data_IF_632129972797
#
_entry.id   IF_632129972797
#
_cell.length_a   1.000
_cell.length_b   1.000
_cell.length_c   1.000
_cell.angle_alpha   90.00
_cell.angle_beta   90.00
_cell.angle_gamma   90.00
#
_symmetry.space_group_name_H-M   'P 1'
#
loop_
_entity.id
_entity.type
_entity.pdbx_description
1 polymer ?
#
# COMPACT_ATOMS: atom_id res chain seq x y z
N UNK A 1 -12.98 -18.54 35.36
CA UNK A 1 -12.89 -17.34 34.67
C UNK A 1 -11.98 -16.38 34.17
N UNK A 2 -10.93 -16.26 35.36
CA UNK A 2 -9.51 -15.34 34.62
C UNK A 2 -8.34 -15.96 33.75
N UNK A 3 -9.01 -17.74 34.02
CA UNK A 3 -7.61 -18.04 32.85
C UNK A 3 -7.81 -18.02 31.65
N UNK A 4 -9.14 -17.95 31.24
CA UNK A 4 -9.72 -17.63 29.76
C UNK A 4 -9.30 -16.19 29.53
N UNK A 5 -9.37 -15.31 29.97
CA UNK A 5 -9.36 -14.04 29.61
C UNK A 5 -7.80 -13.69 29.57
N UNK A 6 -6.99 -14.18 30.28
CA UNK A 6 -5.26 -14.34 29.93
C UNK A 6 -5.01 -15.02 28.76
N UNK A 7 -5.34 -15.94 28.18
CA UNK A 7 -5.45 -16.92 27.46
C UNK A 7 -5.51 -16.20 26.01
N UNK A 8 -7.16 -15.23 26.12
CA UNK A 8 -7.88 -14.45 25.21
C UNK A 8 -6.33 -13.57 24.65
N UNK A 9 -6.04 -12.59 25.92
CA UNK A 9 -5.36 -11.42 25.56
C UNK A 9 -3.91 -11.69 25.15
N UNK A 10 -3.48 -12.91 25.46
CA UNK A 10 -2.37 -13.08 25.08
C UNK A 10 -2.21 -13.62 23.60
N UNK A 11 -3.23 -14.41 22.95
CA UNK A 11 -3.12 -14.94 21.52
C UNK A 11 -3.74 -13.50 20.72
N UNK A 12 -4.41 -12.06 21.17
CA UNK A 12 -4.76 -10.97 20.44
C UNK A 12 -3.42 -10.44 20.81
N UNK A 13 -2.66 -10.47 21.13
CA UNK A 13 -1.24 -9.76 21.48
C UNK A 13 -0.25 -10.07 20.41
N UNK A 14 -0.06 -11.51 19.96
CA UNK A 14 0.45 -12.15 19.35
C UNK A 14 0.05 -11.95 17.57
N UNK A 15 -1.07 -11.56 17.50
CA UNK A 15 -2.32 -11.08 16.48
C UNK A 15 -1.63 -10.03 16.14
N UNK A 16 -1.83 -9.26 16.91
CA UNK A 16 -1.27 -7.67 16.84
C UNK A 16 0.10 -7.31 16.40
N UNK A 17 1.40 -8.12 17.32
CA UNK A 17 2.13 -8.23 16.86
C UNK A 17 2.43 -8.87 15.09
N UNK A 18 2.04 -9.85 14.84
CA UNK A 18 2.13 -10.18 13.83
C UNK A 18 1.14 -8.94 12.50
N UNK A 19 0.44 -8.42 12.97
CA UNK A 19 -0.06 -7.39 12.13
C UNK A 19 0.85 -5.85 11.82
N UNK A 20 1.13 -6.15 13.14
CA UNK A 20 2.33 -4.76 12.80
C UNK A 20 3.58 -5.32 12.14
N UNK A 21 4.17 -6.36 12.66
CA UNK A 21 5.04 -6.68 11.50
C UNK A 21 4.62 -6.84 9.62
N UNK A 22 3.97 -7.44 9.28
CA UNK A 22 3.16 -7.20 8.07
C UNK A 22 3.17 -5.97 7.51
N UNK A 23 1.96 -4.66 8.81
CA UNK A 23 2.41 -3.23 8.06
C UNK A 23 4.20 -2.76 7.78
N UNK A 24 4.82 -3.25 8.98
CA UNK A 24 6.34 -2.70 8.36
C UNK A 24 6.41 -3.27 7.61
N UNK A 25 6.49 -4.61 7.23
CA UNK A 25 6.77 -5.28 5.91
C UNK A 25 6.85 -4.85 3.99
N UNK A 26 5.11 -4.20 4.77
CA UNK A 26 4.17 -3.55 3.79
C UNK A 26 4.70 -1.88 3.01
N UNK A 27 5.45 -1.06 4.22
CA UNK A 27 6.37 -0.06 4.58
C UNK A 27 7.51 0.09 3.81
N UNK A 28 8.17 -1.05 4.02
CA UNK A 28 9.20 -1.24 3.33
C UNK A 28 9.20 -1.62 2.00
N UNK A 29 8.02 -2.39 1.81
CA UNK A 29 8.35 -2.62 0.04
C UNK A 29 7.96 -1.61 -0.57
N UNK A 30 6.95 -0.44 -0.08
CA UNK A 30 6.50 0.98 -0.69
C UNK A 30 7.80 1.53 -1.09
N UNK A 31 8.66 1.78 -0.25
CA UNK A 31 10.11 2.31 -0.37
C UNK A 31 10.73 1.94 -1.74
N UNK A 32 10.65 0.58 -1.18
CA UNK A 32 11.56 -0.30 -2.36
C UNK A 32 11.31 0.38 -3.70
N UNK A 33 9.94 0.14 -3.89
CA UNK A 33 9.50 0.11 -5.29
C UNK A 33 9.51 1.21 -6.12
N UNK A 34 9.83 1.25 -7.64
CA UNK A 34 10.25 2.09 -8.08
C UNK A 34 8.86 2.97 -8.53
N UNK A 35 9.42 4.26 -8.59
CA UNK A 35 8.04 5.52 -8.63
C UNK A 35 7.81 5.57 -10.79
N UNK A 36 7.52 4.20 -11.61
CA UNK A 36 7.55 4.48 -12.53
C UNK A 36 5.66 4.12 -12.99
N UNK A 37 5.21 5.08 -13.47
CA UNK A 37 4.07 5.13 -14.12
C UNK A 37 3.64 3.77 -14.93
N UNK A 38 4.25 3.58 -15.54
CA UNK A 38 4.19 2.33 -16.14
C UNK A 38 4.08 0.90 -15.74
N UNK A 39 5.40 1.03 -15.09
CA UNK A 39 5.44 -0.34 -13.97
C UNK A 39 3.72 -0.45 -13.46
N UNK A 40 3.48 0.25 -13.01
CA UNK A 40 2.45 0.65 -12.05
C UNK A 40 0.82 0.25 -13.03
N UNK A 41 1.01 0.56 -13.99
CA UNK A 41 -0.37 -0.29 -14.89
C UNK A 41 0.06 -2.04 -15.38
N UNK A 42 1.21 -2.30 -15.45
CA UNK A 42 1.72 -3.78 -15.42
C UNK A 42 1.55 -4.63 -14.10
N UNK A 43 1.93 -4.07 -12.72
CA UNK A 43 1.68 -4.71 -11.52
C UNK A 43 0.65 -3.76 -10.69
N UNK A 44 0.12 -4.28 -10.23
CA UNK A 44 -1.33 -3.93 -9.25
C UNK A 44 -0.84 -3.50 -8.04
N UNK A 45 0.69 -3.78 -7.67
CA UNK A 45 1.01 -3.69 -6.59
C UNK A 45 1.98 -2.09 -6.48
N UNK A 46 2.04 -1.12 -7.73
CA UNK A 46 2.33 0.12 -8.04
C UNK A 46 1.11 0.54 -8.31
N UNK A 47 -0.06 0.51 -8.69
CA UNK A 47 -1.34 1.25 -8.06
C UNK A 47 -1.63 1.56 -6.62
N UNK A 48 -1.20 0.26 -5.89
CA UNK A 48 -1.99 0.30 -4.63
C UNK A 48 -0.68 1.85 -4.27
N UNK A 49 0.44 1.11 -4.36
CA UNK A 49 1.57 2.09 -3.91
C UNK A 49 1.06 3.33 -4.01
N UNK A 50 0.52 3.72 -5.34
CA UNK A 50 0.29 5.53 -5.85
C UNK A 50 -0.94 5.45 -5.04
N UNK A 51 -1.99 4.87 -4.79
CA UNK A 51 -3.29 5.61 -4.19
C UNK A 51 -2.47 5.14 -2.66
N UNK A 52 -1.90 4.85 -2.03
CA UNK A 52 -1.49 4.94 -0.58
C UNK A 52 -0.74 6.16 -0.22
N UNK A 53 0.02 6.73 -1.43
CA UNK A 53 1.03 8.33 -1.45
C UNK A 53 0.11 9.35 -1.79
N UNK A 54 -0.92 8.70 -2.47
CA UNK A 54 -1.45 9.67 -3.04
C UNK A 54 -2.95 10.05 -2.44
N UNK A 55 -3.22 9.21 -1.46
CA UNK A 55 -4.11 9.54 -0.44
C UNK A 55 -3.51 10.11 0.97
N UNK A 56 -2.09 9.85 1.16
CA UNK A 56 -1.47 10.51 1.84
C UNK A 56 -1.56 12.80 2.11
N UNK A 57 -0.87 12.60 0.60
CA UNK A 57 -0.70 13.93 0.12
C UNK A 57 -2.00 14.71 -0.37
N UNK A 58 -3.19 13.85 -0.41
CA UNK A 58 -4.82 14.36 -0.65
C UNK A 58 -5.39 14.69 0.53
N UNK A 59 -5.10 13.74 1.35
CA UNK A 59 -6.11 14.01 2.62
C UNK A 59 -6.15 15.73 3.36
N UNK A 60 -5.05 16.65 3.50
CA UNK A 60 -5.26 17.49 4.22
C UNK A 60 -5.97 18.81 3.42
N UNK A 61 -6.50 18.39 2.30
CA UNK A 61 -7.32 19.56 1.39
C UNK A 61 -8.58 18.94 1.48
N UNK A 62 -8.69 17.42 1.28
CA UNK A 62 -10.16 17.03 1.21
C UNK A 62 -10.78 17.22 2.83
N UNK A 63 -9.49 17.22 4.01
CA UNK A 63 -10.55 17.57 5.11
C UNK A 63 -10.51 18.80 5.38
N UNK A 64 -9.75 20.34 4.85
CA UNK A 64 -10.01 20.92 4.75
C UNK A 64 -11.63 21.82 4.50
N UNK A 65 -11.59 21.04 2.84
CA UNK A 65 -12.73 21.60 2.11
C UNK A 65 -14.32 20.45 2.97
N UNK A 66 -13.87 19.68 3.57
CA UNK A 66 -14.72 18.98 4.30
C UNK A 66 -15.32 19.72 5.36
N UNK A 67 -14.32 19.82 6.17
CA UNK A 67 -14.79 20.88 7.51
C UNK A 67 -15.55 22.23 7.09
N UNK A 68 -15.16 23.18 5.69
CA UNK A 68 -15.71 24.19 5.66
C UNK A 68 -16.96 24.01 5.26
N UNK A 69 -17.21 22.82 4.43
CA UNK A 69 -18.55 22.42 4.02
C UNK A 69 -19.11 22.15 5.19
N UNK A 70 -19.15 21.77 5.85
CA UNK A 70 -19.89 20.81 6.94
C UNK A 70 -20.40 22.29 7.72
N UNK A 71 -19.33 23.16 8.20
CA UNK A 71 -19.47 24.30 8.68
C UNK A 71 -20.42 25.41 8.06
N UNK A 72 -20.75 25.77 7.09
CA UNK A 72 -21.29 26.71 6.19
C UNK A 72 -22.65 25.90 5.98
N UNK A 73 -23.22 24.36 5.65
CA UNK A 73 -23.79 23.55 5.62
C UNK A 73 -24.58 23.87 6.83
N UNK A 74 -23.92 23.97 7.93
CA UNK A 74 -24.87 24.24 9.43
C UNK A 74 -25.48 25.08 9.88
N UNK A 75 -24.77 25.95 8.75
CA UNK A 75 -25.80 27.70 8.84
C UNK A 75 -26.97 27.51 7.90
N UNK A 76 -26.97 26.47 7.47
CA UNK A 76 -28.06 26.86 5.92
C UNK A 76 -29.50 25.80 6.23
N UNK A 77 -29.20 24.85 7.05
CA UNK A 77 -29.62 23.59 7.58
C UNK A 77 -30.94 23.62 8.69
N UNK A 78 -31.56 22.85 9.12
CA UNK A 78 -32.93 23.52 9.82
C UNK A 78 -31.83 22.90 11.01
N UNK A 79 -32.19 23.30 12.17
CA UNK A 79 -31.81 22.76 13.86
C UNK A 79 -31.79 21.29 14.01
N UNK A 80 -32.70 20.18 13.35
CA UNK A 80 -32.48 19.11 12.94
C UNK A 80 -31.72 18.38 12.30
N UNK A 81 -31.16 19.31 11.33
CA UNK A 81 -29.94 18.52 10.30
C UNK A 81 -28.89 18.84 10.18
N UNK A 82 -28.36 19.89 11.40
CA UNK A 82 -27.18 20.38 11.71
C UNK A 82 -26.24 19.51 11.53
N UNK A 83 -26.08 18.39 12.37
CA UNK A 83 -25.23 17.72 12.73
C UNK A 83 -24.91 16.75 11.44
N UNK A 84 -25.58 16.66 10.40
CA UNK A 84 -25.53 15.50 9.06
C UNK A 84 -24.35 15.75 8.22
N UNK A 85 -23.66 16.77 7.94
CA UNK A 85 -22.32 17.19 7.70
C UNK A 85 -21.54 16.61 8.26
N UNK A 86 -21.23 16.75 9.69
CA UNK A 86 -20.22 16.25 10.65
C UNK A 86 -20.23 15.03 10.84
N UNK A 87 -21.34 14.64 10.69
CA UNK A 87 -21.30 12.90 10.56
C UNK A 87 -20.75 12.01 9.37
N UNK A 88 -21.15 12.95 7.97
CA UNK A 88 -20.04 12.78 6.50
C UNK A 88 -19.02 13.31 6.51
N UNK A 89 -18.10 14.14 7.50
CA UNK A 89 -16.99 14.72 7.81
C UNK A 89 -16.12 13.46 8.75
N UNK A 90 -16.83 12.69 10.07
CA UNK A 90 -15.96 11.72 10.42
C UNK A 90 -15.98 10.59 9.76
N UNK A 91 -17.01 9.92 8.77
CA UNK A 91 -17.41 8.67 8.18
C UNK A 91 -16.06 8.72 6.81
N UNK A 92 -15.65 10.22 6.32
CA UNK A 92 -14.98 10.39 5.38
C UNK A 92 -13.44 10.17 5.96
N UNK A 93 -13.53 11.18 6.99
CA UNK A 93 -12.00 10.92 8.15
C UNK A 93 -11.67 9.37 8.33
N UNK A 94 -12.62 8.31 8.75
CA UNK A 94 -12.57 7.14 8.80
C UNK A 94 -12.26 6.19 7.67
N UNK A 95 -12.71 6.45 6.80
CA UNK A 95 -12.55 5.72 5.49
C UNK A 95 -11.37 6.16 4.93
N UNK A 96 -10.27 7.51 5.12
CA UNK A 96 -9.19 7.78 4.62
C UNK A 96 -8.04 7.02 5.33
N UNK A 97 -8.45 6.73 6.70
CA UNK A 97 -7.05 6.39 7.39
C UNK A 97 -7.53 4.90 6.87
N UNK A 98 -8.44 4.58 6.94
CA UNK A 98 -8.51 2.64 6.62
C UNK A 98 -7.91 2.17 5.02
N UNK A 99 -8.33 3.11 4.21
CA UNK A 99 -7.57 2.81 2.53
C UNK A 99 -6.11 2.58 2.90
N UNK A 100 -5.12 3.46 3.55
CA UNK A 100 -3.59 3.55 3.53
C UNK A 100 -3.66 1.34 4.43
N UNK A 101 -4.15 1.91 5.39
CA UNK A 101 -3.79 1.15 6.45
C UNK A 101 -4.57 -0.50 6.13
N UNK A 102 -5.11 -0.48 4.59
CA UNK A 102 -5.74 -1.68 4.37
C UNK A 102 -4.64 -2.49 3.00
N UNK A 103 -3.82 -1.13 2.63
CA UNK A 103 -3.53 -0.97 1.75
C UNK A 103 -2.34 -1.56 1.93
N UNK A 104 -1.68 -1.19 2.90
CA UNK A 104 0.02 -1.69 3.66
C UNK A 104 -0.28 -3.07 3.89
N UNK A 105 -1.18 -3.33 4.59
CA UNK A 105 -1.29 -5.36 4.65
C UNK A 105 -1.48 -6.05 3.36
N UNK A 106 -2.25 -5.55 2.72
CA UNK A 106 -2.14 -6.33 1.17
C UNK A 106 -0.69 -6.36 0.94
N UNK A 107 0.31 -5.52 0.90
CA UNK A 107 1.84 -5.66 -0.10
C UNK A 107 2.17 -6.39 1.11
N UNK A 108 1.93 -6.26 2.49
CA UNK A 108 3.04 -6.87 3.48
C UNK A 108 2.55 -8.76 2.91
N UNK A 109 1.40 -8.86 2.84
CA UNK A 109 1.17 -10.34 2.77
C UNK A 109 2.01 -10.55 1.17
N UNK A 110 2.31 -9.39 0.54
CA UNK A 110 2.28 -9.83 -1.22
C UNK A 110 4.36 -9.82 -1.14
N UNK A 111 4.60 -9.31 -0.07
CA UNK A 111 6.04 -9.11 -0.07
C UNK A 111 6.84 -10.24 0.29
N UNK A 112 5.92 -11.01 0.93
CA UNK A 112 6.57 -12.64 1.74
C UNK A 112 5.55 -13.19 0.45
N UNK A 113 4.60 -13.43 -0.13
CA UNK A 113 4.85 -14.15 -1.36
C UNK A 113 5.93 -14.47 -1.95
N UNK A 114 6.24 -16.05 -2.74
CA UNK A 114 7.22 -16.40 -3.80
C UNK A 114 6.60 -16.16 -4.95
N UNK A 115 7.41 -15.62 -5.80
CA UNK A 115 7.09 -15.53 -7.18
C UNK A 115 6.77 -16.80 -7.61
N UNK A 116 5.53 -17.05 -8.82
CA UNK A 116 5.25 -18.22 -8.94
C UNK A 116 4.98 -17.64 -10.77
N UNK A 117 5.21 -19.28 -11.49
CA UNK A 117 4.97 -18.82 -12.64
C UNK A 117 5.25 -17.87 -13.74
N UNK A 118 4.92 -17.28 -14.75
CA UNK A 118 5.31 -16.29 -15.32
C UNK A 118 5.98 -14.60 -15.14
N UNK A 119 5.67 -14.31 -13.64
CA UNK A 119 6.38 -13.30 -13.25
C UNK A 119 8.25 -14.18 -12.82
N UNK A 120 8.01 -15.37 -12.13
CA UNK A 120 9.52 -15.61 -12.16
C UNK A 120 10.39 -16.12 -13.01
N UNK A 121 9.61 -15.89 -14.38
CA UNK A 121 10.29 -16.22 -15.58
C UNK A 121 10.71 -15.22 -15.98
N UNK A 122 9.89 -13.92 -15.62
CA UNK A 122 10.37 -12.71 -16.04
C UNK A 122 11.19 -12.26 -15.40
N UNK A 123 11.00 -12.46 -13.94
CA UNK A 123 12.23 -11.80 -12.47
C UNK A 123 13.67 -12.60 -12.87
N UNK A 124 13.79 -13.73 -13.91
CA UNK A 124 15.19 -14.17 -13.94
C UNK A 124 16.00 -13.43 -15.51
N UNK A 125 15.22 -13.22 -16.35
CA UNK A 125 15.67 -12.76 -17.55
C UNK A 125 15.93 -10.95 -16.99
N UNK A 126 15.52 -10.50 -15.53
CA UNK A 126 15.82 -8.95 -15.83
C UNK A 126 17.01 -9.37 -15.16
N UNK A 127 17.07 -10.44 -14.09
CA UNK A 127 18.68 -10.78 -13.09
C UNK A 127 19.53 -10.89 -14.41
N UNK A 128 19.49 -11.56 -15.68
CA UNK A 128 20.52 -12.00 -16.19
C UNK A 128 20.46 -10.55 -17.13
N UNK A 129 19.78 -9.76 -17.37
CA UNK A 129 19.88 -8.71 -18.22
C UNK A 129 20.89 -7.37 -17.34
N UNK A 130 20.67 -7.31 -16.20
CA UNK A 130 21.56 -6.44 -15.08
C UNK A 130 22.32 -7.65 -14.27
N UNK A 131 23.22 -8.71 -15.01
CA UNK A 131 24.07 -9.45 -14.51
C UNK A 131 23.98 -9.67 -12.71
N UNK A 132 22.88 -9.86 -12.46
CA UNK A 132 22.74 -10.07 -11.00
C UNK A 132 22.52 -11.54 -10.76
N UNK A 133 23.12 -12.27 -9.58
CA UNK A 133 22.44 -14.03 -9.00
C UNK A 133 21.11 -13.39 -8.41
N UNK A 134 20.04 -14.77 -9.52
CA UNK A 134 19.18 -15.06 -9.27
C UNK A 134 19.07 -15.26 -7.62
N UNK A 135 18.33 -15.12 -6.65
CA UNK A 135 17.60 -16.04 -5.75
C UNK A 135 16.79 -17.28 -6.20
N UNK A 136 17.71 -18.34 -5.19
CA UNK A 136 16.91 -19.42 -5.67
C UNK A 136 15.03 -19.82 -5.17
N UNK A 137 14.36 -19.11 -4.09
CA UNK A 137 13.04 -18.31 -3.94
C UNK A 137 12.95 -16.84 -3.68
N UNK A 138 12.88 -16.36 -5.29
CA UNK A 138 12.56 -15.12 -5.03
C UNK A 138 11.34 -14.42 -4.31
N UNK A 139 11.15 -13.85 -3.74
CA UNK A 139 10.07 -13.53 -3.22
C UNK A 139 9.54 -11.60 -3.63
N UNK A 140 8.32 -11.32 -3.18
CA UNK A 140 7.96 -9.89 -3.71
C UNK A 140 8.72 -8.94 -3.69
N UNK A 141 9.40 -8.90 -2.82
CA UNK A 141 10.54 -7.90 -2.39
C UNK A 141 12.13 -7.59 -3.12
N UNK A 142 12.54 -9.12 -3.61
CA UNK A 142 13.74 -9.29 -4.33
C UNK A 142 13.04 -8.56 -5.86
N UNK A 143 11.86 -8.90 -6.41
CA UNK A 143 11.89 -8.45 -7.70
C UNK A 143 12.01 -7.23 -7.29
N UNK A 144 11.16 -6.40 -6.56
CA UNK A 144 10.71 -4.92 -6.18
C UNK A 144 12.18 -4.47 -6.30
N UNK A 145 13.16 -4.92 -5.28
CA UNK A 145 14.94 -4.32 -5.48
C UNK A 145 15.59 -4.29 -6.48
N UNK A 146 15.05 -5.50 -7.64
CA UNK A 146 15.81 -5.21 -8.90
C UNK A 146 15.24 -4.48 -9.84
N UNK A 147 13.46 -4.53 -9.81
CA UNK A 147 13.33 -3.67 -10.21
C UNK A 147 13.72 -2.14 -10.24
N UNK A 148 13.86 -1.37 -8.35
CA UNK A 148 14.39 -0.45 -8.63
C UNK A 148 16.17 -0.29 -9.45
N UNK A 149 16.64 -0.78 -9.22
CA UNK A 149 18.27 -0.77 -9.65
C UNK A 149 17.76 -0.77 -11.23
N UNK A 150 17.28 -1.43 -12.07
CA UNK A 150 16.59 -1.14 -13.60
C UNK A 150 16.20 -0.05 -14.02
N UNK A 151 15.27 0.43 -13.16
CA UNK A 151 14.64 1.54 -13.37
C UNK A 151 15.43 2.99 -13.79
N UNK A 152 16.85 2.62 -12.57
CA UNK A 152 18.08 3.45 -12.84
C UNK A 152 18.36 4.21 -13.85
N UNK A 153 18.61 3.00 -14.52
CA UNK A 153 19.20 2.92 -15.72
C UNK A 153 17.98 2.92 -16.94
N UNK A 154 17.73 4.06 -17.74
CA UNK A 154 16.56 4.08 -18.59
C UNK A 154 16.62 3.93 -19.75
N UNK A 155 17.67 3.00 -20.29
CA UNK A 155 18.04 2.51 -21.65
C UNK A 155 17.66 1.10 -21.39
N UNK A 156 17.91 0.22 -20.33
CA UNK A 156 17.94 -0.89 -19.75
C UNK A 156 16.20 -1.00 -19.54
N UNK A 157 15.86 -0.40 -18.71
CA UNK A 157 14.06 0.02 -18.66
C UNK A 157 13.63 -0.27 -19.82
N UNK A 158 13.36 0.48 -20.12
CA UNK A 158 12.61 0.80 -21.68
C UNK A 158 12.99 -0.38 -22.61
N UNK A 159 14.00 -1.65 -22.50
CA UNK A 159 14.06 -2.77 -23.15
C UNK A 159 13.08 -3.43 -22.69
N UNK A 160 13.43 -3.40 -20.85
CA UNK A 160 12.38 -4.32 -20.44
C UNK A 160 10.66 -4.39 -20.13
N UNK A 161 10.39 -2.96 -20.32
CA UNK A 161 8.96 -2.68 -20.76
C UNK A 161 8.48 -3.23 -22.27
N UNK A 162 9.39 -2.94 -23.25
CA UNK A 162 8.96 -3.65 -24.52
C UNK A 162 8.30 -4.88 -24.60
N UNK A 163 8.81 -5.65 -23.64
CA UNK A 163 8.58 -7.44 -23.42
C UNK A 163 7.33 -7.62 -22.83
N UNK A 164 6.92 -6.70 -22.16
CA UNK A 164 5.66 -7.01 -21.04
C UNK A 164 4.23 -6.92 -21.42
#
# INVERSE_FOLDING_TARGET
MIILGKQAVFTELELFMGILQLLRSGKEYEKVWPDRKILNNVFREGLVISIIRNSSEILPYVLAVSIIWAYYSGHILSDTFRYIPWIGFFIILANYILIPLTGYRWLGKRAERQLTGKTLVWYREICEQLEITAELQPTGLSLAKVLKRASTDDSTFKKITEKM
#
